data_IF_963280289029
#
_entry.id   IF_963280289029
#
_cell.length_a   1.000
_cell.length_b   1.000
_cell.length_c   1.000
_cell.angle_alpha   90.00
_cell.angle_beta   90.00
_cell.angle_gamma   90.00
#
_symmetry.space_group_name_H-M   'P 1'
#
loop_
_entity.id
_entity.type
_entity.pdbx_description
1 polymer ?
#
# COMPACT_ATOMS: atom_id res chain seq x y z
N UNK A 1 30.40 24.90 -2.63
CA UNK A 1 29.34 23.56 -2.36
C UNK A 1 29.74 22.07 -2.60
N UNK A 2 30.23 21.20 -1.67
CA UNK A 2 30.86 19.96 -1.09
C UNK A 2 29.44 19.71 -1.90
N UNK A 3 29.72 18.96 -3.55
CA UNK A 3 28.81 17.79 -3.37
C UNK A 3 29.01 16.55 -3.00
N UNK A 4 28.54 15.88 -1.93
CA UNK A 4 28.31 14.68 -1.90
C UNK A 4 27.59 13.86 -2.57
N UNK A 5 29.14 12.98 -3.91
CA UNK A 5 28.16 11.98 -4.02
C UNK A 5 28.12 10.69 -3.33
N UNK A 6 27.18 10.26 -3.00
CA UNK A 6 26.83 9.00 -1.85
C UNK A 6 27.28 7.92 -3.60
N UNK A 7 27.76 6.89 -3.23
CA UNK A 7 28.38 5.76 -3.79
C UNK A 7 27.22 5.04 -3.90
N UNK A 8 26.12 4.64 -4.77
CA UNK A 8 25.24 4.00 -4.86
C UNK A 8 25.06 2.53 -5.28
N UNK A 9 25.92 2.51 -5.56
CA UNK A 9 26.40 0.72 -6.08
C UNK A 9 25.75 -0.36 -5.44
N UNK A 10 25.70 -0.22 -3.79
CA UNK A 10 25.43 -0.92 -3.19
C UNK A 10 23.57 -0.79 -3.56
N UNK A 11 22.53 -0.22 -3.85
CA UNK A 11 21.41 -0.35 -4.20
C UNK A 11 21.14 -1.17 -5.30
N UNK A 12 22.19 -1.47 -6.07
CA UNK A 12 21.67 -2.44 -7.21
C UNK A 12 21.87 -4.16 -6.79
N UNK A 13 22.25 -4.18 -5.47
CA UNK A 13 22.55 -5.34 -4.58
C UNK A 13 21.41 -6.13 -3.63
N UNK A 14 20.26 -4.77 -3.41
CA UNK A 14 19.56 -4.94 -2.54
C UNK A 14 17.94 -5.03 -3.10
N UNK A 15 17.04 -5.75 -2.15
CA UNK A 15 15.74 -5.93 -2.51
C UNK A 15 15.91 -7.19 -3.14
N UNK A 16 14.34 -7.78 -3.31
CA UNK A 16 14.24 -8.96 -3.77
C UNK A 16 14.90 -9.09 -5.23
N UNK A 17 15.43 -10.16 -5.05
CA UNK A 17 16.17 -11.03 -6.51
C UNK A 17 15.42 -12.01 -7.09
N UNK A 18 14.52 -12.15 -7.10
CA UNK A 18 13.52 -12.92 -7.76
C UNK A 18 11.87 -12.63 -7.64
N UNK A 19 11.63 -12.67 -9.06
CA UNK A 19 10.40 -11.65 -9.58
C UNK A 19 9.17 -13.28 -8.57
N UNK A 20 7.92 -13.31 -8.52
CA UNK A 20 6.83 -14.54 -8.40
C UNK A 20 6.98 -14.70 -9.70
N UNK A 21 7.66 -16.56 -9.32
CA UNK A 21 8.14 -17.65 -10.24
C UNK A 21 6.86 -18.10 -11.01
N UNK A 22 5.83 -17.52 -10.92
CA UNK A 22 4.39 -18.23 -11.75
C UNK A 22 4.20 -17.59 -12.95
N UNK A 23 3.98 -18.31 -13.77
CA UNK A 23 3.21 -17.75 -15.29
C UNK A 23 1.84 -17.14 -15.42
N UNK A 24 1.20 -17.09 -14.41
CA UNK A 24 0.00 -16.76 -14.45
C UNK A 24 -0.53 -15.17 -14.50
N UNK A 25 -1.18 -14.95 -15.15
CA UNK A 25 -1.32 -13.48 -15.36
C UNK A 25 -3.03 -13.09 -15.34
N UNK A 26 -3.20 -12.29 -14.24
CA UNK A 26 -4.78 -12.16 -14.07
C UNK A 26 -5.06 -10.44 -14.34
N UNK A 27 -5.82 -10.62 -14.92
CA UNK A 27 -6.65 -8.69 -14.87
C UNK A 27 -7.61 -8.59 -13.75
N UNK A 28 -7.37 -7.56 -13.15
CA UNK A 28 -7.93 -7.08 -11.97
C UNK A 28 -9.56 -6.66 -12.37
N UNK A 29 -9.63 -6.30 -14.01
CA UNK A 29 -10.65 -5.61 -14.58
C UNK A 29 -11.75 -6.95 -15.15
N UNK A 30 -11.45 -8.05 -15.47
CA UNK A 30 -11.58 -9.30 -15.22
C UNK A 30 -12.85 -9.75 -13.96
N UNK A 31 -12.22 -9.82 -13.08
CA UNK A 31 -12.81 -9.64 -11.52
C UNK A 31 -13.79 -8.40 -11.17
N UNK A 32 -13.95 -7.38 -11.71
CA UNK A 32 -14.84 -6.46 -11.85
C UNK A 32 -14.52 -5.04 -11.48
N UNK A 33 -12.91 -4.90 -11.10
CA UNK A 33 -12.13 -3.56 -11.15
C UNK A 33 -12.84 -2.35 -12.62
N UNK A 34 -12.97 -1.40 -11.84
CA UNK A 34 -13.45 -0.31 -12.97
C UNK A 34 -12.45 0.86 -12.84
N UNK A 35 -12.47 1.25 -13.93
CA UNK A 35 -11.46 2.26 -14.02
C UNK A 35 -11.84 3.72 -13.80
N UNK A 36 -12.62 3.80 -12.74
CA UNK A 36 -13.57 5.20 -12.40
C UNK A 36 -12.83 5.90 -10.87
N UNK A 37 -12.74 6.84 -10.93
CA UNK A 37 -12.02 7.53 -9.71
C UNK A 37 -13.30 7.39 -8.65
N UNK A 38 -14.48 7.17 -8.60
CA UNK A 38 -15.11 7.46 -8.07
C UNK A 38 -16.00 5.75 -7.44
N UNK A 39 -15.88 5.19 -8.41
CA UNK A 39 -16.07 4.04 -7.59
C UNK A 39 -15.04 3.26 -7.02
N UNK A 40 -15.48 2.12 -5.86
CA UNK A 40 -14.48 1.45 -4.56
C UNK A 40 -14.28 0.10 -5.73
N UNK A 41 -13.15 -0.20 -6.39
CA UNK A 41 -12.76 -1.61 -6.86
C UNK A 41 -11.62 -2.23 -5.64
N UNK A 42 -11.32 -2.31 -4.28
CA UNK A 42 -11.28 -2.83 -3.18
C UNK A 42 -11.34 -4.15 -3.51
N UNK A 43 -12.39 -5.00 -3.41
CA UNK A 43 -12.69 -5.91 -3.17
C UNK A 43 -12.40 -6.93 -4.53
N UNK A 44 -12.61 -6.01 -5.98
CA UNK A 44 -12.65 -6.49 -7.12
C UNK A 44 -10.97 -6.79 -7.04
N UNK A 45 -10.14 -5.54 -7.17
CA UNK A 45 -8.72 -6.37 -6.97
C UNK A 45 -8.26 -6.90 -6.02
N UNK A 46 -8.82 -7.28 -5.14
CA UNK A 46 -8.61 -8.08 -3.86
C UNK A 46 -8.62 -9.37 -4.18
N UNK A 47 -9.81 -9.41 -4.94
CA UNK A 47 -10.30 -11.00 -5.47
C UNK A 47 -9.07 -11.48 -6.51
N UNK A 48 -8.70 -10.42 -7.20
CA UNK A 48 -7.87 -10.95 -8.15
C UNK A 48 -6.96 -11.54 -7.30
N UNK A 49 -6.33 -10.78 -6.52
CA UNK A 49 -4.82 -11.13 -5.82
C UNK A 49 -5.20 -12.53 -5.04
N UNK A 50 -6.25 -12.98 -4.66
CA UNK A 50 -6.36 -14.13 -3.82
C UNK A 50 -6.71 -15.10 -4.78
N UNK A 51 -7.18 -14.81 -5.86
CA UNK A 51 -7.35 -16.06 -7.05
C UNK A 51 -5.86 -16.15 -7.55
N UNK A 52 -5.08 -15.35 -7.41
CA UNK A 52 -3.68 -15.42 -8.56
C UNK A 52 -2.87 -16.22 -6.93
N UNK A 53 -3.10 -16.11 -6.34
CA UNK A 53 -2.26 -16.77 -4.96
C UNK A 53 -2.97 -17.95 -4.90
N UNK A 54 -3.91 -18.31 -4.54
CA UNK A 54 -4.80 -19.60 -4.98
C UNK A 54 -4.57 -20.70 -5.89
N UNK A 55 -3.92 -19.92 -7.47
CA UNK A 55 -3.16 -20.43 -8.76
C UNK A 55 -2.18 -20.57 -8.53
N UNK A 56 -1.35 -20.42 -6.97
CA UNK A 56 0.18 -20.48 -6.52
C UNK A 56 1.12 -19.25 -7.07
N UNK A 57 0.45 -18.35 -7.25
CA UNK A 57 1.44 -16.97 -7.76
C UNK A 57 1.02 -16.75 -8.62
N UNK A 58 1.65 -15.74 -8.88
CA UNK A 58 1.83 -14.94 -10.59
C UNK A 58 1.62 -13.81 -10.42
N UNK A 59 1.35 -12.87 -11.21
CA UNK A 59 0.76 -11.36 -11.74
C UNK A 59 -0.27 -10.99 -11.85
N UNK A 60 -0.92 -9.93 -10.66
CA UNK A 60 -2.19 -9.42 -10.89
C UNK A 60 -2.05 -7.72 -11.98
N UNK A 61 -2.76 -7.58 -12.89
CA UNK A 61 -2.47 -6.24 -13.56
C UNK A 61 -3.67 -5.66 -13.48
N UNK A 62 -3.94 -4.16 -13.96
CA UNK A 62 -5.01 -3.48 -14.43
C UNK A 62 -4.65 -3.05 -15.50
N UNK A 63 -5.84 -2.43 -16.49
CA UNK A 63 -5.79 -1.48 -17.64
C UNK A 63 -5.49 -0.32 -17.37
N UNK A 64 -4.89 0.42 -18.14
CA UNK A 64 -4.48 1.89 -17.79
C UNK A 64 -6.10 2.67 -17.13
N UNK A 65 -5.82 3.53 -16.34
CA UNK A 65 -7.15 4.29 -15.74
C UNK A 65 -6.86 4.37 -14.03
N UNK A 66 -7.73 5.23 -13.63
CA UNK A 66 -7.42 5.41 -12.40
C UNK A 66 -8.51 4.52 -11.24
N UNK A 67 -8.09 3.56 -10.49
CA UNK A 67 -9.01 2.93 -9.69
C UNK A 67 -8.99 3.24 -8.11
N UNK A 68 -9.93 3.67 -7.40
CA UNK A 68 -10.07 4.34 -5.47
C UNK A 68 -10.61 2.76 -5.22
N UNK A 69 -9.72 2.47 -4.41
CA UNK A 69 -9.50 1.41 -3.90
C UNK A 69 -9.33 1.69 -2.18
N UNK A 70 -9.46 0.96 -1.08
CA UNK A 70 -9.23 0.96 0.22
C UNK A 70 -8.10 -0.12 0.72
N UNK A 71 -7.39 -0.24 1.52
CA UNK A 71 -6.67 -1.63 1.69
C UNK A 71 -6.87 -2.87 0.91
N UNK A 72 -5.82 -3.12 0.17
CA UNK A 72 -5.33 -4.48 -0.42
C UNK A 72 -3.95 -5.31 0.41
N UNK A 73 -4.18 -6.51 0.26
CA UNK A 73 -3.04 -7.47 0.92
C UNK A 73 -2.85 -8.28 0.15
N UNK A 74 -1.25 -8.14 0.00
CA UNK A 74 -1.14 -8.89 -1.60
C UNK A 74 0.05 -10.07 -0.88
N UNK A 75 -0.45 -11.18 -1.24
CA UNK A 75 -0.42 -12.58 -0.71
C UNK A 75 1.13 -13.22 -1.54
N UNK A 76 1.59 -14.11 -0.85
CA UNK A 76 2.92 -14.86 -0.97
C UNK A 76 2.46 -15.38 -2.40
N UNK A 77 3.81 -15.33 -3.24
CA UNK A 77 4.07 -15.44 -4.65
C UNK A 77 3.59 -14.54 -5.55
N UNK A 78 2.21 -13.42 -5.27
CA UNK A 78 1.56 -12.52 -6.15
C UNK A 78 2.55 -11.46 -6.34
N UNK A 79 2.85 -11.04 -7.43
CA UNK A 79 3.13 -9.45 -7.78
C UNK A 79 1.46 -8.73 -7.99
N UNK A 80 1.67 -7.35 -8.00
CA UNK A 80 0.55 -6.70 -8.40
C UNK A 80 1.46 -5.72 -8.85
N UNK A 81 1.57 -5.78 -10.21
CA UNK A 81 1.61 -5.11 -11.37
C UNK A 81 1.14 -3.78 -11.84
N UNK A 82 1.49 -2.35 -11.42
CA UNK A 82 1.05 -1.29 -11.86
C UNK A 82 1.60 -0.56 -13.17
N UNK A 83 1.47 -0.59 -14.36
CA UNK A 83 1.82 -0.63 -15.50
C UNK A 83 1.61 0.86 -16.10
N UNK A 84 2.01 1.84 -16.72
CA UNK A 84 2.67 2.80 -17.18
C UNK A 84 0.84 3.43 -17.24
N UNK A 85 0.11 4.66 -16.69
CA UNK A 85 -0.82 4.53 -17.07
C UNK A 85 -2.52 4.19 -16.09
N UNK A 86 -2.19 2.99 -14.74
CA UNK A 86 -2.43 2.75 -14.22
C UNK A 86 -2.14 4.02 -12.87
N UNK A 87 -3.13 4.47 -12.24
CA UNK A 87 -3.25 4.91 -10.91
C UNK A 87 -4.15 4.51 -9.80
N UNK A 88 -3.80 3.86 -8.86
CA UNK A 88 -4.07 3.76 -7.44
C UNK A 88 -4.59 4.59 -6.90
N UNK A 89 -5.62 5.13 -6.16
CA UNK A 89 -6.28 6.27 -5.52
C UNK A 89 -6.56 5.79 -4.48
N UNK A 90 -6.17 5.93 -3.57
CA UNK A 90 -6.29 5.47 -1.93
C UNK A 90 -7.50 6.43 -1.31
N UNK A 91 -8.95 4.99 -1.08
CA UNK A 91 -9.84 5.86 -0.65
C UNK A 91 -9.87 6.78 0.73
N UNK A 92 -10.49 8.23 0.43
CA UNK A 92 -10.25 9.25 1.76
C UNK A 92 -11.03 8.45 3.02
N UNK A 93 -12.11 7.80 3.18
CA UNK A 93 -12.59 6.96 4.03
C UNK A 93 -11.73 6.22 5.08
N UNK A 94 -11.26 6.47 6.24
CA UNK A 94 -10.77 5.33 7.43
C UNK A 94 -11.57 4.00 7.30
N UNK A 95 -12.82 3.73 6.92
CA UNK A 95 -13.59 2.45 7.18
C UNK A 95 -13.26 1.64 6.33
N UNK A 96 -12.03 2.55 4.88
CA UNK A 96 -12.05 1.11 3.87
C UNK A 96 -10.37 0.45 4.09
N UNK A 97 -10.22 0.34 5.19
CA UNK A 97 -8.76 0.35 6.14
C UNK A 97 -8.60 -0.11 7.32
N UNK A 98 -9.13 -1.41 7.23
CA UNK A 98 -9.25 -2.69 9.00
C UNK A 98 -8.34 -2.33 9.50
N UNK A 99 -8.65 -2.40 10.70
CA UNK A 99 -7.22 -2.32 12.28
C UNK A 99 -6.62 -3.38 12.16
N UNK A 100 -5.48 -3.49 12.31
CA UNK A 100 -4.72 -4.47 13.01
C UNK A 100 -3.81 -4.51 13.59
N UNK A 101 -3.01 -5.20 14.20
CA UNK A 101 -1.84 -5.02 15.20
C UNK A 101 -0.79 -4.79 14.41
N UNK A 102 -0.31 -3.84 14.45
CA UNK A 102 1.34 -3.02 13.61
C UNK A 102 2.18 -2.24 14.37
N UNK A 103 2.67 -1.74 13.83
CA UNK A 103 3.78 -1.25 14.55
C UNK A 103 4.30 0.38 13.82
N UNK A 104 3.59 1.41 15.10
CA UNK A 104 3.97 2.56 14.91
C UNK A 104 4.92 3.51 15.45
N UNK A 105 6.04 4.13 15.00
CA UNK A 105 7.19 4.87 15.68
C UNK A 105 7.85 3.72 17.00
N UNK A 106 7.92 2.35 16.45
CA UNK A 106 8.59 1.43 17.54
C UNK A 106 7.60 1.32 18.30
N UNK A 107 6.23 1.95 18.28
CA UNK A 107 5.26 1.19 19.47
C UNK A 107 4.47 0.31 18.44
N UNK A 108 4.29 -0.88 19.53
CA UNK A 108 3.10 -1.85 19.11
C UNK A 108 1.40 -1.40 18.98
N UNK A 109 1.22 -1.57 18.52
CA UNK A 109 -0.40 -0.95 18.58
C UNK A 109 -1.15 -1.17 17.22
N UNK A 110 -2.94 -1.00 17.92
CA UNK A 110 -3.63 -1.26 16.67
C UNK A 110 -3.80 0.20 15.86
N UNK A 111 -3.77 -0.33 14.38
CA UNK A 111 -3.56 0.87 13.41
C UNK A 111 -4.43 0.20 12.03
N UNK A 112 -4.95 1.15 11.27
CA UNK A 112 -5.42 1.26 10.12
C UNK A 112 -4.29 0.63 9.08
N UNK A 113 -4.71 -0.63 8.31
CA UNK A 113 -4.03 -0.85 7.17
C UNK A 113 -3.45 -0.20 5.91
N UNK A 114 -2.54 -0.02 5.51
CA UNK A 114 -2.18 0.58 4.33
C UNK A 114 -2.87 0.70 3.11
N UNK A 115 -2.23 1.65 2.32
CA UNK A 115 -3.07 1.20 0.61
C UNK A 115 -2.91 -0.18 0.52
N UNK A 116 -1.14 -0.60 0.29
CA UNK A 116 -0.81 -2.07 0.20
C UNK A 116 -0.07 -2.23 1.52
N UNK A 117 -0.60 -3.62 1.49
CA UNK A 117 -0.21 -4.38 2.73
C UNK A 117 0.51 -5.73 2.15
N UNK A 118 1.53 -6.20 3.19
CA UNK A 118 2.55 -7.75 2.80
C UNK A 118 2.93 -7.54 3.90
N UNK A 119 2.09 -8.50 4.27
CA UNK A 119 2.41 -9.07 6.22
C UNK A 119 2.30 -10.23 6.01
N UNK A 120 3.17 -10.63 6.49
CA UNK A 120 3.90 -12.30 6.46
C UNK A 120 3.91 -13.17 5.24
N UNK A 121 3.90 -12.31 4.23
CA UNK A 121 3.94 -13.18 3.10
C UNK A 121 5.40 -13.30 2.69
N UNK A 122 5.99 -14.25 1.54
CA UNK A 122 6.92 -14.82 0.71
C UNK A 122 6.75 -14.28 -0.70
N UNK A 123 7.70 -13.81 -1.48
CA UNK A 123 7.80 -13.50 -2.57
C UNK A 123 6.47 -12.83 -3.03
N UNK A 124 6.47 -11.94 -2.27
CA UNK A 124 5.38 -10.96 -2.60
C UNK A 124 5.63 -9.86 -3.33
N UNK A 125 5.25 -9.18 -4.48
CA UNK A 125 5.62 -7.73 -4.62
C UNK A 125 4.87 -6.81 -5.36
N UNK A 126 5.18 -5.52 -5.60
CA UNK A 126 4.66 -4.13 -6.02
C UNK A 126 5.52 -3.41 -7.15
N UNK A 127 4.97 -3.99 -8.67
CA UNK A 127 5.98 -3.27 -9.59
C UNK A 127 5.44 -2.54 -10.14
N UNK A 128 6.21 -2.27 -11.11
CA UNK A 128 5.64 -1.30 -12.34
C UNK A 128 6.26 0.36 -12.75
N UNK A 129 5.80 0.78 -13.36
CA UNK A 129 5.80 2.57 -13.31
C UNK A 129 4.29 3.22 -13.44
N UNK A 130 3.32 2.59 -12.55
CA UNK A 130 2.14 2.98 -12.35
C UNK A 130 2.45 4.05 -11.01
N UNK A 131 0.99 4.53 -10.65
CA UNK A 131 0.76 5.56 -9.27
C UNK A 131 0.42 5.28 -8.61
N UNK A 132 0.97 5.44 -7.12
CA UNK A 132 0.01 5.28 -6.13
C UNK A 132 -0.01 6.27 -5.26
N UNK A 133 -1.52 6.77 -5.79
CA UNK A 133 -1.67 8.22 -5.09
C UNK A 133 -2.61 8.10 -3.55
N UNK A 134 -2.02 8.53 -2.46
CA UNK A 134 -2.36 8.22 -1.21
C UNK A 134 -3.28 9.12 -0.37
N UNK A 135 -3.25 10.12 -1.79
CA UNK A 135 -4.68 11.63 -1.11
C UNK A 135 -4.39 11.58 -0.08
N UNK A 136 -3.36 11.68 0.91
CA UNK A 136 -2.98 12.12 2.46
C UNK A 136 -3.84 13.43 2.83
N UNK A 137 -3.69 13.78 2.22
CA UNK A 137 -4.58 15.39 2.36
C UNK A 137 -5.49 15.58 3.79
N UNK A 138 -6.71 14.61 3.62
CA UNK A 138 -7.67 14.86 4.63
C UNK A 138 -7.13 13.93 5.56
N UNK A 139 -6.14 12.82 5.48
CA UNK A 139 -5.41 12.59 7.30
C UNK A 139 -4.68 13.61 7.57
N UNK A 140 -3.90 14.12 7.15
CA UNK A 140 -3.33 15.18 7.47
C UNK A 140 -3.91 16.72 8.37
N UNK A 141 -4.68 17.10 7.17
CA UNK A 141 -6.08 17.96 7.99
C UNK A 141 -6.31 17.80 9.14
N UNK A 142 -6.71 16.50 9.65
CA UNK A 142 -7.20 16.39 10.99
C UNK A 142 -5.82 15.77 11.38
N UNK A 143 -5.33 15.57 10.94
CA UNK A 143 -3.58 15.87 12.37
C UNK A 143 -3.78 16.69 12.61
N UNK A 144 -3.67 18.25 11.63
CA UNK A 144 -3.34 19.23 12.36
C UNK A 144 -4.07 19.99 13.08
N UNK A 145 -5.44 19.62 13.01
CA UNK A 145 -6.62 20.38 13.83
C UNK A 145 -6.33 19.74 15.13
N UNK A 146 -6.21 18.58 15.05
CA UNK A 146 -5.60 17.60 16.66
C UNK A 146 -4.74 18.19 17.06
N UNK A 147 -3.38 18.35 16.49
CA UNK A 147 -2.10 18.65 17.21
C UNK A 147 -2.51 20.40 17.37
N UNK A 148 -2.98 21.41 17.34
CA UNK A 148 -2.92 22.49 17.67
C UNK A 148 -3.63 22.35 19.46
N UNK A 149 -5.06 21.70 19.42
CA UNK A 149 -5.32 20.97 20.46
C UNK A 149 -4.48 20.58 21.46
N UNK A 150 -3.65 19.60 20.94
CA UNK A 150 -2.60 19.28 21.91
C UNK A 150 -1.58 19.48 22.24
N UNK A 151 -1.15 20.50 21.33
CA UNK A 151 -0.07 21.55 21.62
C UNK A 151 -0.15 22.53 22.93
N UNK A 152 -1.71 23.02 22.59
CA UNK A 152 -2.15 24.08 23.97
C UNK A 152 -2.28 23.10 25.08
N UNK A 153 -2.32 21.91 25.47
CA UNK A 153 -1.82 20.74 26.25
C UNK A 153 -0.90 20.07 26.74
N UNK A 154 0.01 20.93 26.32
CA UNK A 154 1.91 20.07 26.43
C UNK A 154 1.62 18.49 25.85
N UNK A 155 0.29 18.13 25.19
CA UNK A 155 0.16 16.70 25.01
C UNK A 155 1.13 16.21 22.98
N UNK A 156 2.06 17.23 22.62
CA UNK A 156 2.31 17.41 21.25
C UNK A 156 2.14 16.26 20.50
N UNK A 157 3.22 14.89 21.42
CA UNK A 157 4.01 13.99 20.62
C UNK A 157 2.52 12.81 20.79
N UNK A 158 1.49 13.14 21.95
CA UNK A 158 0.36 12.09 22.04
C UNK A 158 -0.39 12.22 20.84
N UNK A 159 -0.53 13.29 20.02
CA UNK A 159 -1.38 12.80 18.36
C UNK A 159 -1.11 12.30 17.72
N UNK A 160 0.57 12.06 17.63
CA UNK A 160 1.17 11.07 16.51
C UNK A 160 0.62 9.46 16.94
N UNK A 161 -0.13 9.18 18.18
CA UNK A 161 -0.65 7.93 18.13
C UNK A 161 -2.04 7.88 18.01
N UNK A 162 -2.92 8.94 18.82
CA UNK A 162 -4.17 8.89 18.66
C UNK A 162 -4.72 9.45 17.38
N UNK A 163 -4.40 10.18 16.53
CA UNK A 163 -4.62 10.75 15.00
C UNK A 163 -4.26 9.39 14.27
N UNK A 164 -5.22 8.46 13.95
CA UNK A 164 -5.34 7.43 13.06
C UNK A 164 -4.72 7.86 11.79
N UNK A 165 -4.05 7.43 10.92
CA UNK A 165 -3.78 7.75 9.44
C UNK A 165 -3.48 6.88 9.18
N UNK A 166 -3.62 6.84 7.21
CA UNK A 166 -4.00 5.44 6.37
C UNK A 166 -1.52 5.56 5.98
N UNK A 167 -1.15 4.76 5.90
CA UNK A 167 -0.13 4.97 5.32
C UNK A 167 -0.31 4.38 3.88
N UNK A 168 1.02 4.72 2.65
CA UNK A 168 1.03 3.89 1.84
C UNK A 168 1.34 2.46 1.56
N UNK A 169 2.26 1.99 2.03
CA UNK A 169 2.50 0.83 1.60
C UNK A 169 2.66 0.55 3.12
N UNK A 170 3.12 -0.79 3.57
CA UNK A 170 3.03 -1.82 4.28
C UNK A 170 3.75 -2.83 3.98
N UNK A 171 5.53 -2.94 4.76
CA UNK A 171 5.95 -4.71 4.43
C UNK A 171 6.09 -5.37 5.95
N UNK A 172 5.34 -5.85 6.17
CA UNK A 172 5.47 -6.74 7.89
C UNK A 172 6.51 -8.06 8.01
N UNK A 173 7.15 -8.90 8.59
CA UNK A 173 7.31 -9.82 9.05
C UNK A 173 7.47 -10.66 7.40
N UNK A 174 8.24 -10.07 6.11
CA UNK A 174 7.65 -10.63 4.76
C UNK A 174 9.16 -10.69 4.41
N UNK A 175 9.36 -11.82 3.78
CA UNK A 175 10.61 -11.86 3.24
C UNK A 175 10.49 -12.96 1.74
N UNK A 176 11.32 -12.60 0.88
CA UNK A 176 12.14 -13.53 -0.30
C UNK A 176 11.70 -15.13 -0.61
#
# INVERSE_FOLDING_TARGET
>A
RVLFRSDLSWADSVGSRQMPGNHVILSANSFGAVADSTVLSTEAIQKAIDSCAVSGGGTVVLQPGYYQTGALFIKSGVNLQLDKGVTLLASPSIHHYPEFRSRIAGIEMTWPAAVINIVNEKNASVSGEGTLDCRGKVFWDKYWEMRKEYEAKGLRWIVDYDCKRVRGILIERSSD
#
